data_IF_734616908608
#
_entry.id   IF_734616908608
#
_cell.length_a   1.000
_cell.length_b   1.000
_cell.length_c   1.000
_cell.angle_alpha   90.00
_cell.angle_beta   90.00
_cell.angle_gamma   90.00
#
_symmetry.space_group_name_H-M   'P 1'
#
loop_
_entity.id
_entity.type
_entity.pdbx_description
1 polymer ?
#
# COMPACT_ATOMS: atom_id res chain seq x y z
N UNK A 1 7.12 7.61 6.24
CA UNK A 1 6.92 8.10 7.42
C UNK A 1 7.45 8.45 8.67
N UNK A 2 7.41 9.39 9.35
CA UNK A 2 8.61 10.07 10.65
C UNK A 2 8.65 8.32 11.83
N UNK A 3 10.23 8.51 11.87
CA UNK A 3 10.49 7.50 12.56
C UNK A 3 9.75 7.85 14.17
N UNK A 4 9.37 6.56 14.96
CA UNK A 4 8.41 6.50 16.54
C UNK A 4 7.01 6.73 16.36
N UNK A 5 6.71 6.71 15.42
CA UNK A 5 5.43 6.31 14.99
C UNK A 5 4.19 5.95 16.54
N UNK A 6 5.06 4.47 16.32
CA UNK A 6 4.64 3.43 17.11
C UNK A 6 4.43 3.85 18.83
N UNK A 7 4.76 4.99 18.95
CA UNK A 7 5.02 5.83 20.18
C UNK A 7 4.01 6.66 20.60
N UNK A 8 2.99 7.03 19.42
CA UNK A 8 1.62 7.99 19.28
C UNK A 8 0.79 7.26 19.64
N UNK A 9 0.54 6.59 21.02
CA UNK A 9 -0.79 5.65 21.41
C UNK A 9 -1.84 6.56 21.47
N UNK A 10 -2.04 7.69 21.76
CA UNK A 10 -2.91 8.21 21.60
C UNK A 10 -3.65 8.84 20.39
N UNK A 11 -3.13 8.59 18.87
CA UNK A 11 -2.92 8.71 17.91
C UNK A 11 -4.75 8.64 17.50
N UNK A 12 -5.47 9.32 17.35
CA UNK A 12 -6.94 9.18 16.51
C UNK A 12 -6.65 8.80 14.81
N UNK A 13 -6.21 9.79 14.34
CA UNK A 13 -6.92 9.83 12.78
C UNK A 13 -5.09 9.57 12.29
N UNK A 14 -4.46 8.89 11.84
CA UNK A 14 -4.18 8.17 10.55
C UNK A 14 -4.24 7.60 9.18
N UNK A 15 -4.38 8.99 7.90
CA UNK A 15 -5.03 8.57 6.65
C UNK A 15 -4.40 7.30 6.07
N UNK A 16 -3.08 7.96 5.77
CA UNK A 16 -2.13 7.24 4.98
C UNK A 16 -0.59 6.50 5.45
N UNK A 17 -0.72 5.34 5.39
CA UNK A 17 0.56 5.22 6.09
C UNK A 17 1.45 4.51 4.61
N UNK A 18 2.72 4.65 4.62
CA UNK A 18 3.67 3.97 3.75
C UNK A 18 4.65 2.59 4.53
N UNK A 19 4.31 1.67 4.39
CA UNK A 19 5.49 0.52 4.43
C UNK A 19 6.53 0.52 4.03
N UNK A 20 7.87 1.23 4.79
CA UNK A 20 9.45 1.01 4.15
C UNK A 20 9.86 0.14 3.87
N UNK A 21 11.12 -0.06 3.23
CA UNK A 21 12.65 -1.32 3.68
C UNK A 21 12.94 -0.35 4.40
N UNK A 22 13.76 -2.01 4.43
CA UNK A 22 14.81 -2.32 5.72
C UNK A 22 14.74 -1.47 6.82
N UNK A 23 15.02 -0.27 7.00
CA UNK A 23 15.23 0.59 8.18
C UNK A 23 13.74 0.98 8.05
N UNK A 24 13.37 1.57 6.75
CA UNK A 24 11.73 1.85 7.03
C UNK A 24 10.61 1.81 8.25
N UNK A 25 9.52 2.29 7.75
CA UNK A 25 8.32 2.44 8.99
C UNK A 25 7.76 0.87 8.27
N UNK A 26 7.98 -0.20 9.73
CA UNK A 26 7.05 -1.72 9.50
C UNK A 26 5.68 -1.57 9.63
N UNK A 27 4.79 -2.20 9.15
CA UNK A 27 3.43 -3.09 9.43
C UNK A 27 3.20 -2.81 10.68
N UNK A 28 4.19 -3.87 11.85
CA UNK A 28 3.66 -3.91 13.33
C UNK A 28 4.19 -2.49 14.11
N UNK A 29 4.58 -1.31 13.17
CA UNK A 29 4.78 -0.09 14.05
C UNK A 29 3.23 0.76 14.23
N UNK A 30 2.01 -0.11 13.43
CA UNK A 30 1.07 -0.05 13.61
C UNK A 30 0.48 -0.42 14.76
N UNK A 31 0.98 -1.79 15.86
CA UNK A 31 0.37 -2.27 16.50
C UNK A 31 0.36 -1.23 18.19
N UNK A 32 0.64 -0.35 18.65
CA UNK A 32 -0.01 0.13 19.65
C UNK A 32 -0.92 1.15 19.00
N UNK A 33 -1.21 1.29 17.75
CA UNK A 33 -2.21 2.57 17.36
C UNK A 33 -3.49 2.13 17.28
N UNK A 34 -4.04 2.14 18.56
CA UNK A 34 -5.57 1.03 19.08
C UNK A 34 -6.47 2.46 19.10
N UNK A 35 -6.28 3.72 19.50
CA UNK A 35 -7.11 4.81 18.31
C UNK A 35 -7.73 5.23 17.57
N UNK A 36 -6.78 4.70 16.64
CA UNK A 36 -6.73 5.04 14.88
C UNK A 36 -8.65 4.86 14.63
N UNK A 37 -9.07 5.86 14.49
CA UNK A 37 -10.60 6.15 13.76
C UNK A 37 -10.44 6.70 12.36
N UNK A 38 -11.54 6.36 11.30
CA UNK A 38 -11.29 6.96 10.25
C UNK A 38 -11.31 5.88 9.17
N UNK A 39 -10.69 6.65 8.16
CA UNK A 39 -10.27 5.68 7.06
C UNK A 39 -8.66 5.91 7.05
N UNK A 40 -7.80 4.24 7.08
CA UNK A 40 -6.34 4.19 6.52
C UNK A 40 -6.57 3.67 5.36
N UNK A 41 -5.51 4.40 4.74
CA UNK A 41 -4.58 3.61 3.54
C UNK A 41 -3.05 3.33 3.82
N UNK A 42 -2.63 2.24 3.44
CA UNK A 42 -2.04 1.34 3.58
C UNK A 42 -1.39 1.16 2.30
N UNK A 43 0.22 1.95 2.13
CA UNK A 43 0.85 1.80 0.76
C UNK A 43 2.02 1.24 0.75
N UNK A 44 2.74 0.56 -0.34
CA UNK A 44 3.83 -0.22 -0.70
C UNK A 44 3.36 -1.11 0.21
N UNK A 45 3.09 -2.64 0.23
CA UNK A 45 2.49 -3.65 0.78
C UNK A 45 3.60 -5.01 0.84
N UNK A 46 3.83 -4.66 -0.62
CA UNK A 46 5.39 -5.40 -1.29
C UNK A 46 6.65 -5.22 -0.31
N UNK A 47 6.68 -4.39 0.35
CA UNK A 47 7.93 -4.39 1.45
C UNK A 47 7.53 -5.25 3.06
N UNK A 48 6.41 -5.91 3.07
CA UNK A 48 6.20 -6.73 4.11
C UNK A 48 6.63 -7.93 3.98
N UNK A 49 7.77 -7.92 4.79
CA UNK A 49 8.54 -9.44 4.46
C UNK A 49 8.16 -10.34 5.71
N UNK A 50 7.33 -10.29 6.88
CA UNK A 50 7.49 -10.53 8.04
C UNK A 50 5.88 -10.97 8.39
N UNK A 51 5.26 -11.75 7.64
CA UNK A 51 3.94 -11.91 8.25
C UNK A 51 3.14 -11.64 9.59
N UNK A 52 4.24 -12.34 10.71
CA UNK A 52 4.00 -12.18 12.39
C UNK A 52 3.97 -10.67 12.54
N UNK A 53 4.21 -9.57 11.69
CA UNK A 53 4.73 -8.49 11.90
C UNK A 53 3.69 -7.88 11.49
N UNK A 54 3.28 -7.99 10.66
CA UNK A 54 1.28 -7.75 9.52
C UNK A 54 0.40 -8.37 10.86
N UNK A 55 0.55 -9.39 11.44
CA UNK A 55 -0.26 -10.22 12.79
C UNK A 55 -0.20 -9.38 13.81
N UNK A 56 0.98 -8.67 13.79
CA UNK A 56 0.88 -7.99 15.29
C UNK A 56 0.35 -6.50 15.21
N UNK A 57 0.35 -5.55 14.04
CA UNK A 57 -0.49 -4.64 13.58
C UNK A 57 -1.82 -4.68 13.60
N UNK A 58 -2.01 -5.66 14.39
CA UNK A 58 -3.77 -6.14 14.48
C UNK A 58 -4.79 -5.35 14.08
N UNK A 59 -4.89 -5.07 12.44
CA UNK A 59 -5.39 -3.77 12.04
C UNK A 59 -7.37 -4.11 12.04
N UNK A 60 -7.83 -5.60 11.75
CA UNK A 60 -8.70 -6.16 12.56
C UNK A 60 -9.11 -5.88 13.48
N UNK A 61 -8.73 -6.04 14.79
CA UNK A 61 -8.99 -5.39 15.97
C UNK A 61 -9.14 -3.93 16.30
N UNK A 62 -8.51 -3.02 15.14
CA UNK A 62 -9.11 -1.93 15.61
C UNK A 62 -10.60 -1.54 15.26
N UNK A 63 -11.21 -0.95 16.25
CA UNK A 63 -12.53 -1.30 16.28
C UNK A 63 -13.84 0.55 15.57
N UNK A 64 -12.34 1.52 15.43
CA UNK A 64 -12.94 2.64 14.69
C UNK A 64 -12.69 2.96 13.47
N UNK A 65 -11.57 1.83 12.56
CA UNK A 65 -11.67 2.21 11.61
C UNK A 65 -12.74 1.79 10.93
N UNK A 66 -13.39 3.25 10.18
CA UNK A 66 -14.42 2.38 9.29
C UNK A 66 -13.74 2.33 8.03
N UNK A 67 -12.80 2.35 7.75
CA UNK A 67 -12.10 1.60 6.22
C UNK A 67 -10.87 1.76 6.64
N UNK A 68 -10.51 0.19 5.57
CA UNK A 68 -9.34 0.43 5.48
C UNK A 68 -8.79 -0.03 3.91
N UNK A 69 -7.88 0.30 2.91
CA UNK A 69 -7.47 0.66 1.91
C UNK A 69 -6.26 -0.26 1.99
N UNK A 70 -5.60 -1.21 0.74
CA UNK A 70 -4.33 -1.92 1.15
C UNK A 70 -3.63 -1.42 -0.28
N UNK A 71 -2.69 -1.09 -0.72
CA UNK A 71 -2.46 -0.91 -1.90
C UNK A 71 -0.92 -1.73 -1.98
N UNK A 72 -0.60 -2.34 -2.79
CA UNK A 72 0.97 -2.91 -3.35
C UNK A 72 1.23 -1.51 -4.33
N UNK A 73 2.50 -1.71 -4.67
CA UNK A 73 3.04 -0.29 -5.09
C UNK A 73 2.48 -1.27 -6.60
N UNK A 74 2.73 0.01 -7.48
CA UNK A 74 2.72 -0.60 -9.22
C UNK A 74 3.42 -1.52 -8.99
N UNK A 75 3.05 -3.10 -9.61
CA UNK A 75 4.33 -3.59 -10.87
C UNK A 75 5.24 -2.40 -11.36
N UNK A 76 6.65 -2.69 -11.27
CA UNK A 76 7.53 -1.69 -11.97
C UNK A 76 6.57 -1.95 -13.57
N UNK A 77 5.66 -1.27 -13.65
CA UNK A 77 5.09 -1.18 -15.10
C UNK A 77 6.67 -0.65 -15.88
N UNK A 78 7.55 -1.76 -16.59
CA UNK A 78 8.13 -1.57 -17.83
C UNK A 78 7.11 -0.36 -18.87
N UNK A 79 6.91 0.84 -18.40
CA UNK A 79 6.09 1.83 -19.22
C UNK A 79 6.60 2.77 -18.84
N UNK A 80 8.06 2.73 -18.57
CA UNK A 80 8.62 3.95 -19.05
C UNK A 80 9.27 3.63 -20.71
N UNK A 81 8.59 2.50 -21.10
CA UNK A 81 8.67 2.38 -22.59
C UNK A 81 7.08 2.66 -23.12
N UNK A 82 6.18 3.63 -22.51
CA UNK A 82 5.03 4.11 -23.19
C UNK A 82 4.99 4.56 -24.85
N UNK A 83 6.30 4.49 -25.39
CA UNK A 83 6.76 5.14 -26.17
C UNK A 83 7.29 3.76 -27.45
N UNK A 84 7.16 2.09 -27.02
CA UNK A 84 7.24 1.20 -27.69
C UNK A 84 6.19 0.74 -28.23
N UNK A 85 5.14 1.31 -29.25
CA UNK A 85 4.78 0.73 -30.15
C UNK A 85 3.44 -0.48 -29.58
N UNK A 86 2.19 0.49 -29.48
CA UNK A 86 0.95 -0.06 -29.86
C UNK A 86 0.70 -0.07 -31.22
N UNK A 87 1.90 -0.83 -32.28
CA UNK A 87 1.95 -1.17 -33.53
C UNK A 87 1.72 -2.79 -33.66
N UNK A 88 0.67 -3.78 -33.13
CA UNK A 88 0.21 -4.76 -32.98
C UNK A 88 -1.01 -4.93 -33.50
N UNK A 89 -1.80 -3.88 -33.80
CA UNK A 89 -3.32 -3.46 -34.15
C UNK A 89 -3.81 -3.22 -35.26
N UNK A 90 -2.99 -2.58 -36.58
CA UNK A 90 -3.44 -2.28 -37.76
C UNK A 90 -3.69 -3.84 -38.97
N UNK A 91 -3.45 -4.36 -38.12
CA UNK A 91 -3.80 -5.99 -39.28
C UNK A 91 -5.11 -5.99 -38.96
N UNK A 92 -6.05 -5.36 -39.16
CA UNK A 92 -7.69 -5.55 -39.83
C UNK A 92 -7.08 -5.28 -41.26
N UNK A 93 -6.64 -5.60 -42.17
CA UNK A 93 -6.71 -5.44 -43.30
C UNK A 93 -7.91 -5.06 -43.86
N UNK A 94 -8.30 -4.13 -44.56
CA UNK A 94 -9.72 -3.52 -44.97
C UNK A 94 -9.93 -4.58 -46.58
N UNK A 95 -11.23 -4.72 -46.15
CA UNK A 95 -11.60 -5.68 -48.01
C UNK A 95 -10.56 -5.54 -49.00
N UNK A 96 -10.28 -6.39 -49.35
CA UNK A 96 -10.03 -7.18 -51.03
C UNK A 96 -10.86 -8.16 -51.12
N UNK A 97 -11.98 -7.78 -52.42
CA UNK A 97 -12.72 -8.39 -53.11
C UNK A 97 -13.22 -9.61 -52.28
#
# INVERSE_FOLDING_TARGET
MPVGIEKLKNLHTLSNFVVGKDNGSKIGDLMNLEFLRGRLCISSLENVLDVEDARRANLNGKKNLDALEIKWGSAPNDLQDASIAIDVLDCYDLGQL
#
